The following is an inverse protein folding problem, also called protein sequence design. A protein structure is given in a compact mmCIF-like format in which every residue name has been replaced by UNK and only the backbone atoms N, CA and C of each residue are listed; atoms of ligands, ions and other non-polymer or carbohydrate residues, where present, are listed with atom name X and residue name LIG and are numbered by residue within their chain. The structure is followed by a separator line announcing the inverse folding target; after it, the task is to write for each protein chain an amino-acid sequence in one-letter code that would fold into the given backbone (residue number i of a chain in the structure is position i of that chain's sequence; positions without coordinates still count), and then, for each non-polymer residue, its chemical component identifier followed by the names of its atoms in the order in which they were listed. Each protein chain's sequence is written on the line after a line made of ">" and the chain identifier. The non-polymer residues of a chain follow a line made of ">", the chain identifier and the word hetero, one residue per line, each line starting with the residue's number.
data_IF_480440790753
#
_entry.id   IF_480440790753
#
_cell.length_a   1.000
_cell.length_b   1.000
_cell.length_c   1.000
_cell.angle_alpha   90.00
_cell.angle_beta   90.00
_cell.angle_gamma   90.00
#
_symmetry.space_group_name_H-M   'P 1'
#
loop_
_entity.id
_entity.type
_entity.pdbx_description
1 polymer ?
#
# COMPACT_ATOMS: atom_id res chain seq x y z
N UNK A 1 -3.84 -1.64 1.69
CA UNK A 1 -4.17 -0.39 1.19
C UNK A 1 -5.38 -0.80 0.01
N UNK A 2 -7.03 -0.06 0.21
CA UNK A 2 -7.84 -0.59 -0.86
C UNK A 2 -7.61 0.20 -2.26
N UNK A 3 -7.24 -0.58 -2.92
CA UNK A 3 -7.05 -0.04 -4.14
C UNK A 3 -8.04 -0.03 -5.13
N UNK A 4 -8.58 0.92 -5.31
CA UNK A 4 -10.21 0.83 -6.16
C UNK A 4 -9.43 0.94 -7.67
N UNK A 5 -8.88 0.18 -9.11
CA UNK A 5 -8.11 0.33 -9.83
C UNK A 5 -9.48 -0.45 -10.71
N UNK A 6 -10.42 0.41 -11.75
CA UNK A 6 -11.57 -0.31 -12.50
C UNK A 6 -10.43 -0.64 -13.50
N UNK A 7 -9.86 -1.71 -14.39
CA UNK A 7 -9.25 -2.24 -15.08
C UNK A 7 -10.04 -1.29 -16.42
N UNK A 8 -9.27 -0.34 -16.91
CA UNK A 8 -9.64 0.56 -17.99
C UNK A 8 -7.87 0.44 -18.72
N UNK A 9 -8.11 -0.48 -19.55
CA UNK A 9 -7.27 -0.88 -20.57
C UNK A 9 -6.78 0.12 -21.57
N UNK A 10 -5.99 1.41 -21.22
CA UNK A 10 -4.65 1.86 -22.09
C UNK A 10 -4.17 3.63 -21.10
N UNK A 11 -4.89 4.16 -19.93
CA UNK A 11 -4.28 5.13 -19.38
C UNK A 11 -4.79 5.65 -18.29
N UNK A 12 -4.97 5.20 -17.26
CA UNK A 12 -5.38 4.82 -16.03
C UNK A 12 -3.91 4.98 -15.45
N UNK A 13 -3.00 3.71 -15.86
CA UNK A 13 -1.57 2.89 -15.28
C UNK A 13 -0.23 4.29 -15.14
N UNK A 14 -0.76 5.67 -16.02
CA UNK A 14 0.55 6.37 -16.02
C UNK A 14 0.78 7.42 -15.24
N UNK A 15 -0.23 7.41 -14.22
CA UNK A 15 0.09 9.34 -13.95
C UNK A 15 0.46 8.94 -12.24
N UNK A 16 1.63 8.94 -12.36
CA UNK A 16 2.39 8.52 -11.16
C UNK A 16 2.96 9.86 -10.21
N UNK A 17 2.74 11.28 -10.69
CA UNK A 17 3.41 12.35 -10.10
C UNK A 17 1.96 13.48 -9.99
N UNK A 18 1.48 13.57 -9.19
CA UNK A 18 0.77 14.61 -8.83
C UNK A 18 0.84 15.94 -8.43
N UNK A 19 0.04 17.14 -8.81
CA UNK A 19 0.65 18.03 -8.47
C UNK A 19 -1.08 18.64 -7.49
N UNK A 20 -0.88 19.55 -6.77
CA UNK A 20 -2.20 19.86 -5.64
C UNK A 20 -1.75 21.32 -5.05
N UNK A 21 -2.30 22.11 -5.80
CA UNK A 21 -2.52 23.65 -6.04
C UNK A 21 -3.56 23.45 -4.94
N UNK A 22 -3.55 24.44 -4.01
CA UNK A 22 -4.71 24.79 -3.02
C UNK A 22 -4.49 26.26 -2.42
N UNK A 23 -5.27 27.25 -2.09
CA UNK A 23 -4.97 28.55 -1.34
C UNK A 23 -5.31 28.36 0.32
N UNK A 24 -5.92 26.72 1.29
CA UNK A 24 -5.75 26.76 2.11
C UNK A 24 -6.15 25.35 2.11
N UNK A 25 -5.96 24.56 3.34
CA UNK A 25 -6.27 23.05 3.96
C UNK A 25 -7.47 22.96 3.22
N UNK A 26 -8.32 23.43 3.33
CA UNK A 26 -10.29 23.36 2.38
C UNK A 26 -9.90 22.65 1.46
N UNK A 27 -9.10 24.01 0.51
CA UNK A 27 -9.10 23.34 -0.76
C UNK A 27 -8.44 22.47 -0.91
N UNK A 28 -7.34 22.59 -0.37
CA UNK A 28 -6.42 21.36 -0.52
C UNK A 28 -7.21 20.07 -0.43
N UNK A 29 -7.84 19.77 0.69
CA UNK A 29 -8.91 18.48 0.77
C UNK A 29 -10.45 18.17 -0.19
N UNK A 30 -10.80 19.54 -0.58
CA UNK A 30 -11.80 19.11 -1.64
C UNK A 30 -10.95 18.58 -3.20
N UNK A 31 -9.46 19.25 -3.38
CA UNK A 31 -9.14 18.33 -4.47
C UNK A 31 -8.50 16.98 -4.03
N UNK A 32 -7.73 16.59 -2.81
CA UNK A 32 -7.63 15.51 -2.75
C UNK A 32 -8.79 14.32 -2.59
N UNK A 33 -10.51 14.63 -2.42
CA UNK A 33 -11.69 14.22 -1.94
C UNK A 33 -11.58 13.97 -3.90
N UNK A 34 -11.63 15.25 -4.56
CA UNK A 34 -11.72 15.00 -6.27
C UNK A 34 -10.75 13.78 -6.91
N UNK A 35 -9.89 13.65 -6.45
CA UNK A 35 -9.03 12.59 -6.74
C UNK A 35 -9.00 11.37 -6.00
N UNK A 36 -9.40 11.15 -5.23
CA UNK A 36 -10.10 9.85 -3.84
C UNK A 36 -10.97 9.66 -5.14
N UNK A 37 -12.19 10.17 -5.63
CA UNK A 37 -13.29 9.50 -6.32
C UNK A 37 -12.59 9.62 -7.38
N UNK A 38 -11.60 10.26 -8.16
CA UNK A 38 -10.91 9.46 -9.58
C UNK A 38 -9.79 8.26 -9.15
N UNK A 39 -9.94 7.24 -8.24
CA UNK A 39 -8.80 6.23 -7.82
C UNK A 39 -7.36 7.08 -8.34
N UNK A 40 -7.27 7.98 -7.98
CA UNK A 40 -5.71 8.12 -7.61
C UNK A 40 -4.50 7.38 -7.28
N UNK A 41 -3.52 7.15 -7.29
CA UNK A 41 -2.23 6.42 -7.15
C UNK A 41 -1.41 7.00 -5.62
N UNK A 42 -2.27 6.94 -4.34
CA UNK A 42 -1.88 7.14 -3.38
C UNK A 42 0.00 7.07 -3.00
N UNK A 43 0.26 5.86 -3.62
CA UNK A 43 1.74 5.80 -3.92
C UNK A 43 3.08 6.42 -4.99
N UNK A 44 2.13 6.83 -5.71
CA UNK A 44 3.04 7.89 -6.91
C UNK A 44 3.19 9.23 -5.78
N UNK A 45 4.19 10.13 -6.47
CA UNK A 45 4.65 11.55 -5.86
C UNK A 45 3.95 12.35 -6.03
N UNK A 46 3.84 13.36 -4.66
CA UNK A 46 3.12 14.01 -4.86
C UNK A 46 3.33 15.42 -4.30
N UNK A 47 3.52 16.14 -5.46
CA UNK A 47 3.55 17.79 -4.68
C UNK A 47 2.83 18.14 -4.58
N UNK A 48 2.04 19.14 -3.17
CA UNK A 48 1.57 19.75 -2.32
C UNK A 48 1.58 21.25 -2.14
N UNK A 49 1.16 22.31 -2.86
CA UNK A 49 1.59 24.09 -2.66
C UNK A 49 0.22 24.49 -1.95
N UNK A 50 0.32 25.26 -0.89
CA UNK A 50 -0.65 25.64 -0.25
C UNK A 50 0.24 27.42 -0.34
N UNK A 51 -0.77 27.96 -0.96
CA UNK A 51 -0.56 29.62 -1.16
C UNK A 51 -0.88 30.65 -0.30
N UNK A 52 -1.20 30.00 1.10
CA UNK A 52 -2.52 30.99 1.93
C UNK A 52 -1.07 32.53 2.39
N UNK A 53 -1.67 33.76 2.06
CA UNK A 53 -0.64 34.71 2.74
C UNK A 53 -1.05 34.72 4.06
N UNK A 54 -2.12 33.61 4.75
CA UNK A 54 -2.21 33.33 5.85
C UNK A 54 -1.35 32.06 6.68
N UNK A 55 -0.62 32.07 7.60
CA UNK A 55 0.40 31.24 7.82
C UNK A 55 -0.33 29.75 8.45
N UNK A 56 -1.68 30.24 9.04
CA UNK A 56 -2.67 28.76 10.05
C UNK A 56 -3.41 28.54 9.16
N UNK A 57 -3.71 29.02 7.66
CA UNK A 57 -4.35 28.45 7.15
C UNK A 57 -3.42 27.14 6.20
N UNK A 58 -2.16 27.11 6.13
CA UNK A 58 -1.07 26.29 5.64
C UNK A 58 -0.15 25.70 6.81
N UNK A 59 -0.73 25.54 7.87
CA UNK A 59 -0.24 24.77 9.34
C UNK A 59 0.43 23.41 8.38
N UNK A 60 1.32 22.73 8.86
CA UNK A 60 2.43 21.54 8.06
C UNK A 60 1.84 20.46 9.10
N UNK A 61 1.65 20.63 10.22
CA UNK A 61 1.16 19.71 10.84
C UNK A 61 -0.06 18.75 10.54
N UNK A 62 -1.19 20.03 9.96
CA UNK A 62 -2.40 20.00 9.63
C UNK A 62 -2.50 19.30 8.48
N UNK A 63 -1.78 20.06 7.55
CA UNK A 63 -1.23 19.23 6.15
C UNK A 63 -0.77 17.94 6.02
N UNK A 64 0.33 17.42 6.98
CA UNK A 64 0.51 16.24 6.72
C UNK A 64 -0.35 15.36 7.11
N UNK A 65 -1.07 15.52 8.45
CA UNK A 65 -1.60 14.81 8.69
C UNK A 65 -3.06 14.43 7.47
N UNK A 66 -3.43 15.25 6.91
CA UNK A 66 -4.28 15.34 6.10
C UNK A 66 -4.09 14.35 4.84
N UNK A 67 -2.83 14.69 4.44
CA UNK A 67 -2.21 14.06 3.37
C UNK A 67 -2.17 12.35 3.88
N UNK A 68 -1.66 12.12 5.10
CA UNK A 68 -1.93 10.48 5.74
C UNK A 68 -3.27 10.19 5.96
N UNK A 69 -4.23 11.23 5.74
CA UNK A 69 -5.70 10.54 6.26
C UNK A 69 -6.00 9.77 4.24
N UNK A 70 -5.63 10.73 3.26
CA UNK A 70 -5.45 9.75 2.35
C UNK A 70 -4.36 8.86 1.80
N UNK A 71 -3.40 8.23 2.74
CA UNK A 71 -2.88 7.10 2.75
C UNK A 71 -1.20 7.57 1.63
N UNK A 72 -1.31 9.07 1.47
CA UNK A 72 -0.50 9.22 0.54
C UNK A 72 1.21 9.01 0.94
N UNK A 73 1.66 8.48 0.30
CA UNK A 73 3.18 7.95 1.48
C UNK A 73 4.15 8.93 0.90
N UNK A 74 4.33 9.37 0.03
CA UNK A 74 5.43 10.00 -1.16
C UNK A 74 4.67 10.95 -1.84
N UNK A 75 5.44 12.52 -0.32
CA UNK A 75 4.94 13.60 -0.34
C UNK A 75 5.93 14.78 -0.18
N UNK A 76 5.51 15.67 -0.66
CA UNK A 76 6.75 16.87 -0.63
C UNK A 76 5.18 18.04 -0.43
N UNK A 77 5.22 18.63 0.53
CA UNK A 77 4.43 19.81 1.25
C UNK A 77 5.13 21.15 0.86
N UNK A 78 4.58 22.08 0.53
CA UNK A 78 4.91 23.40 0.05
C UNK A 78 3.99 24.02 0.63
N UNK A 79 4.81 25.31 0.78
CA UNK A 79 4.17 26.79 1.54
C UNK A 79 4.84 27.98 1.97
N UNK A 80 4.98 29.44 1.49
CA UNK A 80 5.67 30.38 1.88
C UNK A 80 5.35 30.12 3.80
N UNK A 81 6.61 30.84 4.07
CA UNK A 81 7.04 31.13 5.28
C UNK A 81 7.00 32.50 5.36
N UNK A 82 7.33 33.38 6.90
CA UNK A 82 6.81 34.83 7.20
C UNK A 82 7.70 35.13 5.90
N UNK A 83 8.55 35.03 5.95
CA UNK A 83 9.85 35.79 5.20
C UNK A 83 9.50 35.44 3.26
N UNK A 84 8.61 35.20 2.87
CA UNK A 84 7.74 35.05 1.75
C UNK A 84 8.81 33.67 0.94
N UNK A 85 9.81 32.93 1.52
CA UNK A 85 10.25 31.74 1.20
C UNK A 85 9.63 30.92 0.92
N UNK A 86 9.76 29.92 0.03
CA UNK A 86 9.11 28.48 -0.04
C UNK A 86 10.06 27.70 0.78
N UNK A 87 9.19 27.12 1.80
CA UNK A 87 9.49 26.09 2.52
C UNK A 87 9.16 24.85 2.06
N UNK A 88 8.93 23.72 2.38
CA UNK A 88 9.12 21.98 1.87
C UNK A 88 9.32 21.62 3.36
N UNK A 89 8.15 20.40 3.44
CA UNK A 89 8.22 19.98 4.30
C UNK A 89 7.58 18.31 3.64
N UNK A 90 8.38 17.17 4.29
CA UNK A 90 7.32 15.90 4.23
C UNK A 90 8.09 15.34 5.55
N UNK A 91 7.38 13.45 5.70
CA UNK A 91 7.23 13.39 7.23
C UNK A 91 8.05 12.06 6.69
N UNK A 92 8.46 11.33 8.06
CA UNK A 92 8.92 9.63 8.47
C UNK A 92 7.93 9.30 9.14
N UNK A 93 8.42 8.01 9.49
CA UNK A 93 7.69 6.80 10.18
C UNK A 93 8.22 7.01 11.83
N UNK A 94 7.49 7.57 12.90
CA UNK A 94 8.39 8.18 14.21
C UNK A 94 8.55 6.63 14.63
N UNK A 95 9.72 7.03 15.45
CA UNK A 95 10.66 5.51 15.89
C UNK A 95 9.50 4.83 17.04
N UNK A 96 9.21 5.65 17.81
CA UNK A 96 8.42 5.04 19.29
C UNK A 96 6.81 5.64 19.28
N UNK A 97 6.26 5.85 18.19
CA UNK A 97 4.73 5.90 17.60
C UNK A 97 4.45 5.32 16.31
N UNK A 98 3.65 4.63 16.57
CA UNK A 98 3.46 3.85 15.34
C UNK A 98 2.86 4.56 14.04
N UNK A 99 2.84 5.87 13.98
CA UNK A 99 2.25 6.77 13.27
C UNK A 99 3.52 7.56 12.43
N UNK A 100 2.78 8.87 12.09
CA UNK A 100 3.26 10.19 11.51
C UNK A 100 4.38 10.81 12.47
N UNK A 101 5.81 10.87 11.92
CA UNK A 101 6.65 12.07 12.71
C UNK A 101 6.18 13.41 12.55
N UNK A 102 6.93 14.27 13.03
CA UNK A 102 6.58 15.38 12.95
C UNK A 102 6.99 16.44 11.82
N UNK A 103 6.40 17.18 11.23
CA UNK A 103 7.05 17.37 9.63
C UNK A 103 8.68 17.75 10.00
N UNK A 104 9.10 17.50 8.83
CA UNK A 104 10.67 17.54 8.56
C UNK A 104 10.49 18.51 7.50
N UNK A 105 10.80 19.68 7.69
CA UNK A 105 11.23 20.83 6.82
C UNK A 105 12.65 20.07 6.08
N UNK A 106 12.80 20.24 4.94
CA UNK A 106 13.54 19.85 3.51
C UNK A 106 14.72 21.26 3.40
N UNK A 107 16.00 21.12 4.15
CA UNK A 107 16.55 22.09 4.13
C UNK A 107 17.45 22.38 2.63
N UNK A 108 17.22 21.73 1.47
CA UNK A 108 17.50 21.85 0.20
C UNK A 108 16.89 21.39 -0.65
N UNK A 109 16.22 22.21 -1.49
CA UNK A 109 15.73 22.24 -2.81
C UNK A 109 16.72 22.37 -3.68
N UNK A 110 18.22 21.49 -4.38
CA UNK A 110 18.95 21.85 -5.05
C UNK A 110 18.27 23.17 -6.29
N UNK A 111 18.24 24.22 -6.26
CA UNK A 111 17.95 25.30 -7.10
C UNK A 111 19.61 26.16 -6.56
N UNK A 112 20.34 25.88 -6.85
CA UNK A 112 21.63 26.26 -7.01
C UNK A 112 21.44 27.67 -8.15
N UNK A 113 21.31 29.24 -7.44
CA UNK A 113 21.76 30.01 -8.54
C UNK A 113 22.96 30.32 -8.30
N UNK A 114 23.71 30.29 -9.34
CA UNK A 114 25.14 30.54 -9.85
C UNK A 114 25.89 29.23 -9.57
N UNK A 115 26.44 28.47 -10.99
CA UNK A 115 27.89 28.08 -11.45
C UNK A 115 28.55 27.29 -10.58
N UNK A 116 28.00 26.52 -9.70
CA UNK A 116 28.87 25.37 -9.51
C UNK A 116 28.23 23.88 -9.10
N UNK A 117 28.04 23.57 -10.09
CA UNK A 117 26.83 22.09 -10.12
C UNK A 117 28.15 21.41 -9.73
N UNK A 118 27.63 20.50 -8.44
CA UNK A 118 28.50 19.86 -8.79
C UNK A 118 28.10 18.19 -9.15
N UNK A 119 28.49 17.49 -9.78
CA UNK A 119 27.35 16.23 -10.60
C UNK A 119 27.26 15.33 -9.47
N UNK A 120 26.60 14.56 -8.86
CA UNK A 120 26.62 13.48 -7.96
C UNK A 120 25.32 13.76 -6.57
N UNK A 121 25.41 14.98 -6.30
CA UNK A 121 24.49 15.17 -5.39
C UNK A 121 22.86 15.74 -5.60
N UNK A 122 22.18 14.49 -6.03
CA UNK A 122 21.65 14.43 -6.50
C UNK A 122 20.53 14.06 -4.81
N UNK A 123 19.86 14.92 -3.71
CA UNK A 123 18.86 14.73 -3.42
C UNK A 123 17.83 14.45 -3.45
N UNK A 124 17.79 12.83 -3.43
CA UNK A 124 16.34 11.86 -3.36
C UNK A 124 15.36 12.75 -2.09
N UNK A 125 14.41 13.43 -3.10
CA UNK A 125 12.88 14.30 -2.48
C UNK A 125 12.26 13.21 -1.81
N UNK A 126 11.96 12.19 -2.82
CA UNK A 126 11.33 11.19 -2.61
C UNK A 126 11.66 9.83 -2.33
N UNK A 127 12.42 9.61 -0.41
CA UNK A 127 13.18 8.73 -0.37
C UNK A 127 12.19 7.72 0.32
N UNK A 128 12.75 6.32 0.64
CA UNK A 128 11.98 5.27 0.79
C UNK A 128 11.27 5.34 2.54
N UNK A 129 10.37 6.00 2.84
CA UNK A 129 10.23 6.29 4.30
C UNK A 129 10.13 5.12 4.64
N UNK A 130 9.11 4.11 4.21
CA UNK A 130 9.38 2.34 4.57
C UNK A 130 10.43 1.24 5.29
N UNK A 131 11.43 2.00 4.75
CA UNK A 131 12.59 0.76 5.12
C UNK A 131 12.90 0.86 6.28
N UNK A 132 12.57 1.10 7.18
CA UNK A 132 12.97 1.17 9.28
C UNK A 132 11.37 1.52 9.35
N UNK A 133 10.77 0.45 10.16
CA UNK A 133 9.41 0.87 10.38
C UNK A 133 9.47 0.39 12.13
N UNK A 134 11.00 0.51 12.74
CA UNK A 134 11.18 0.59 14.21
C UNK A 134 10.32 -0.01 14.99
N UNK A 135 9.90 -1.36 14.51
CA UNK A 135 9.73 -2.60 15.41
C UNK A 135 7.80 -2.33 15.67
N UNK A 136 7.32 -1.31 14.56
CA UNK A 136 5.54 -0.97 14.50
C UNK A 136 5.17 -2.17 14.30
N UNK A 137 3.56 -2.65 14.86
CA UNK A 137 3.37 -3.88 13.96
C UNK A 137 2.42 -3.48 12.63
N UNK A 138 2.85 -4.65 11.91
CA UNK A 138 2.08 -4.82 11.20
C UNK A 138 1.41 -5.89 11.22
N UNK A 139 -0.25 -5.86 11.40
CA UNK A 139 -1.23 -6.24 11.59
C UNK A 139 -1.27 -7.16 9.75
N UNK A 140 -1.13 -7.72 9.74
CA UNK A 140 -1.92 -9.04 8.76
C UNK A 140 -3.05 -9.93 8.74
N UNK A 141 -3.56 -9.90 8.20
CA UNK A 141 -4.83 -10.68 7.77
C UNK A 141 -4.43 -11.91 6.88
N UNK A 142 -4.44 -12.96 7.91
CA UNK A 142 -4.38 -14.62 6.89
C UNK A 142 -5.24 -15.56 7.16
N UNK A 143 -5.18 -16.97 6.88
CA UNK A 143 -6.25 -17.99 7.36
C UNK A 143 -5.37 -19.21 6.57
N UNK A 144 -5.94 -20.13 7.35
CA UNK A 144 -5.09 -21.64 7.18
C UNK A 144 -5.13 -21.96 5.84
N UNK A 145 -4.18 -22.26 5.06
CA UNK A 145 -4.01 -22.95 3.80
C UNK A 145 -2.92 -23.42 3.27
N UNK A 146 -2.83 -25.02 4.02
CA UNK A 146 -2.16 -26.35 3.95
C UNK A 146 -1.26 -26.00 2.23
N UNK A 147 -0.35 -26.39 1.99
CA UNK A 147 1.33 -26.02 2.88
C UNK A 147 1.42 -24.58 2.73
N UNK A 148 0.82 -23.35 1.84
CA UNK A 148 1.50 -22.28 1.92
C UNK A 148 1.02 -21.45 3.16
N UNK A 149 0.40 -22.06 3.55
CA UNK A 149 -0.21 -20.67 5.22
C UNK A 149 -0.16 -21.94 6.07
N UNK A 150 0.58 -21.58 7.08
CA UNK A 150 -0.18 -22.64 8.58
C UNK A 150 0.06 -21.15 9.66
N UNK A 151 -0.29 -21.46 10.87
CA UNK A 151 -1.03 -20.57 11.66
C UNK A 151 -0.54 -21.69 13.25
N UNK A 152 0.51 -21.34 13.94
CA UNK A 152 0.49 -21.91 15.03
C UNK A 152 0.98 -20.90 16.20
N UNK A 153 -0.22 -20.65 17.38
CA UNK A 153 0.17 -19.64 18.28
C UNK A 153 0.06 -18.19 17.45
N UNK A 154 -0.08 -17.95 16.23
CA UNK A 154 -0.18 -16.99 16.00
C UNK A 154 1.32 -16.24 14.84
N UNK A 155 1.79 -17.55 15.13
CA UNK A 155 3.13 -17.92 14.19
C UNK A 155 2.71 -18.57 13.35
N UNK A 156 3.21 -17.77 12.09
CA UNK A 156 3.10 -18.07 10.63
C UNK A 156 3.56 -18.94 9.76
N UNK A 157 3.67 -19.59 9.29
CA UNK A 157 4.75 -20.58 8.09
C UNK A 157 4.00 -21.49 7.34
N UNK A 158 4.98 -22.18 6.42
CA UNK A 158 5.04 -22.28 4.67
C UNK A 158 5.51 -21.30 4.14
N UNK A 159 5.08 -21.57 2.82
CA UNK A 159 5.35 -20.50 1.61
C UNK A 159 5.23 -19.08 1.78
N UNK A 160 3.93 -18.59 1.92
CA UNK A 160 3.43 -17.49 2.32
C UNK A 160 4.06 -16.99 4.12
N UNK A 161 3.70 -17.77 4.95
CA UNK A 161 3.77 -17.38 6.25
C UNK A 161 5.59 -16.73 6.13
N UNK A 162 6.50 -17.51 6.11
CA UNK A 162 7.72 -17.13 5.62
C UNK A 162 8.21 -16.14 4.96
N UNK A 163 7.40 -15.83 3.90
CA UNK A 163 7.44 -14.43 3.07
C UNK A 163 6.99 -13.70 4.35
N UNK A 164 5.76 -13.66 4.71
CA UNK A 164 5.50 -12.86 5.89
C UNK A 164 6.62 -12.10 6.93
N UNK A 165 7.08 -13.25 7.44
CA UNK A 165 7.95 -12.77 8.37
C UNK A 165 9.37 -12.46 8.08
N UNK A 166 9.69 -12.80 6.42
CA UNK A 166 11.33 -11.58 5.34
C UNK A 166 10.81 -10.34 5.38
N UNK A 167 9.15 -10.07 5.01
CA UNK A 167 8.55 -8.70 5.11
C UNK A 167 8.85 -8.42 6.06
N UNK A 168 8.18 -8.71 7.42
CA UNK A 168 8.33 -8.03 8.84
C UNK A 168 9.77 -7.68 9.19
N UNK A 169 10.76 -8.41 9.10
CA UNK A 169 12.21 -8.40 9.34
C UNK A 169 12.93 -7.60 8.29
N UNK A 170 12.65 -7.28 7.36
CA UNK A 170 13.06 -6.92 6.67
C UNK A 170 12.90 -5.29 6.50
N UNK A 171 11.53 -5.17 6.46
CA UNK A 171 11.48 -3.69 7.35
C UNK A 171 10.90 -3.58 8.39
N UNK A 172 11.88 -3.83 9.25
CA UNK A 172 12.05 -4.18 10.89
C UNK A 172 10.78 -3.75 11.67
N UNK A 173 9.71 -4.48 11.48
CA UNK A 173 8.84 -4.79 12.14
C UNK A 173 8.49 -5.54 12.98
N UNK A 174 7.29 -5.22 13.55
CA UNK A 174 6.96 -6.88 14.10
C UNK A 174 5.43 -7.17 13.87
N UNK A 175 4.91 -8.36 13.87
CA UNK A 175 3.96 -8.64 12.96
C UNK A 175 3.04 -9.66 14.00
N UNK A 176 1.55 -8.88 13.48
CA UNK A 176 0.23 -9.62 14.34
C UNK A 176 -0.21 -9.70 13.77
N UNK A 177 -0.48 -11.75 13.41
CA UNK A 177 -0.87 -12.26 12.23
C UNK A 177 -2.45 -12.52 12.97
N UNK A 178 -3.80 -12.04 12.50
CA UNK A 178 -5.09 -12.20 12.58
C UNK A 178 -5.70 -13.22 11.29
N UNK A 179 -6.79 -13.89 11.83
CA UNK A 179 -7.65 -13.98 11.31
C UNK A 179 -8.79 -13.63 10.72
N UNK A 180 -9.55 -13.51 9.49
CA UNK A 180 -10.60 -12.17 8.92
C UNK A 180 -11.86 -12.61 10.46
N UNK A 181 -12.35 -11.54 10.37
CA UNK A 181 -12.95 -10.79 11.07
C UNK A 181 -14.51 -11.08 11.03
N UNK A 182 -14.82 -11.49 9.81
CA UNK A 182 -15.82 -11.56 9.23
C UNK A 182 -15.73 -12.35 7.79
N UNK A 183 -17.01 -13.34 7.50
CA UNK A 183 -16.56 -14.94 6.55
C UNK A 183 -15.26 -15.68 7.26
N UNK A 184 -14.53 -15.73 6.07
CA UNK A 184 -13.45 -17.06 5.55
C UNK A 184 -13.03 -16.49 4.53
N UNK A 185 -11.90 -17.36 4.18
CA UNK A 185 -10.61 -17.57 3.53
C UNK A 185 -10.21 -16.08 3.46
N UNK A 186 -9.77 -15.84 1.49
CA UNK A 186 -9.57 -14.53 1.04
C UNK A 186 -10.56 -13.34 0.90
N UNK A 187 -12.00 -13.93 1.09
CA UNK A 187 -12.70 -12.46 0.82
C UNK A 187 -13.19 -12.64 -0.68
N UNK A 188 -14.66 -11.99 -0.87
CA UNK A 188 -15.22 -11.63 -2.31
C UNK A 188 -16.14 -10.39 -1.21
N UNK A 189 -16.84 -9.91 -2.23
CA UNK A 189 -18.52 -9.13 -2.03
C UNK A 189 -19.11 -10.11 -2.06
N UNK A 190 -19.91 -10.27 -0.63
CA UNK A 190 -21.08 -11.01 -0.62
C UNK A 190 -22.53 -10.44 -1.48
N UNK A 191 -23.77 -10.81 -1.06
CA UNK A 191 -24.49 -10.42 -1.80
C UNK A 191 -25.38 -8.83 -1.30
N UNK A 192 -24.84 -8.51 0.07
CA UNK A 192 -25.25 -7.07 0.03
C UNK A 192 -23.97 -5.87 -0.73
N UNK A 193 -23.37 -6.82 -1.54
CA UNK A 193 -21.78 -5.71 -1.53
C UNK A 193 -21.15 -5.55 -0.82
N UNK A 194 -21.34 -6.14 0.37
CA UNK A 194 -20.41 -5.61 1.51
C UNK A 194 -18.72 -6.92 1.28
N UNK A 195 -17.73 -6.46 1.30
CA UNK A 195 -16.56 -7.17 1.69
C UNK A 195 -16.28 -8.44 2.88
N UNK A 196 -15.93 -9.39 2.32
CA UNK A 196 -15.47 -10.75 3.63
C UNK A 196 -14.23 -11.64 3.98
N UNK A 197 -13.83 -11.88 4.59
CA UNK A 197 -12.53 -12.71 4.62
C UNK A 197 -11.73 -12.08 4.91
N UNK A 198 -10.39 -12.29 4.62
CA UNK A 198 -8.77 -12.29 4.60
C UNK A 198 -9.10 -10.04 3.94
N UNK A 199 -9.45 -10.18 3.13
CA UNK A 199 -9.53 -8.70 1.78
C UNK A 199 -10.56 -7.71 3.01
N UNK A 200 -11.71 -8.19 3.67
CA UNK A 200 -12.64 -6.86 4.12
C UNK A 200 -11.87 -6.65 5.77
N UNK A 201 -11.04 -7.56 6.24
CA UNK A 201 -10.28 -6.66 7.31
C UNK A 201 -9.28 -5.83 6.58
N UNK A 202 -9.16 -5.96 5.78
CA UNK A 202 -7.93 -4.48 5.02
C UNK A 202 -9.11 -3.63 4.37
N UNK A 203 -9.99 -3.94 4.19
CA UNK A 203 -11.05 -2.81 3.42
C UNK A 203 -11.55 -2.06 4.40
N UNK A 204 -11.53 -2.47 5.59
CA UNK A 204 -12.46 -1.78 6.50
C UNK A 204 -11.24 -1.41 8.05
N UNK A 205 -10.05 -1.23 7.20
CA UNK A 205 -8.57 -0.63 7.91
C UNK A 205 -8.29 -1.56 9.56
N UNK A 206 -8.76 -2.57 9.80
CA UNK A 206 -8.72 -3.43 10.59
C UNK A 206 -7.08 -4.63 10.46
N UNK A 207 -7.15 -4.20 9.16
CA UNK A 207 -5.54 -5.30 8.88
C UNK A 207 -5.13 -4.10 8.43
N UNK A 208 -3.32 -4.27 8.25
CA UNK A 208 -2.77 -3.19 7.11
C UNK A 208 -2.54 -3.91 5.51
N UNK A 209 -2.14 -5.06 5.77
CA UNK A 209 -2.18 -6.14 4.40
C UNK A 209 -2.86 -7.29 4.80
N UNK A 210 -3.44 -7.78 3.25
CA UNK A 210 -3.90 -9.63 2.89
C UNK A 210 -2.74 -10.57 2.71
N UNK A 211 -2.47 -11.60 3.37
CA UNK A 211 -1.62 -12.31 2.54
C UNK A 211 -1.93 -13.80 2.82
N UNK A 212 -1.76 -14.94 1.25
CA UNK A 212 -1.67 -15.93 1.39
C UNK A 212 -1.38 -16.25 -0.65
N UNK A 213 -1.60 -17.83 -0.70
CA UNK A 213 -1.93 -17.80 -2.04
C UNK A 213 -3.13 -17.55 -2.67
N UNK A 214 -2.71 -16.37 -3.39
CA UNK A 214 -4.54 -16.25 -3.97
C UNK A 214 -4.21 -16.07 -5.35
N UNK A 215 -5.71 -16.78 -6.03
CA UNK A 215 -5.51 -16.19 -7.83
C UNK A 215 -5.69 -14.66 -7.37
N UNK A 216 -5.30 -14.02 -8.48
CA UNK A 216 -5.27 -12.78 -9.20
C UNK A 216 -6.50 -12.78 -9.57
N UNK A 217 -7.96 -11.78 -9.00
CA UNK A 217 -8.67 -11.85 -10.09
C UNK A 217 -9.08 -10.57 -10.15
N UNK A 218 -9.86 -9.98 -11.34
CA UNK A 218 -10.19 -8.71 -11.61
C UNK A 218 -10.66 -7.96 -10.39
N UNK A 219 -11.88 -8.70 -10.00
CA UNK A 219 -12.91 -7.95 -8.99
C UNK A 219 -11.55 -7.50 -7.51
N UNK A 220 -10.54 -8.25 -7.81
CA UNK A 220 -9.65 -7.88 -6.31
C UNK A 220 -8.40 -7.13 -6.60
N UNK A 221 -8.36 -7.06 -8.35
CA UNK A 221 -7.28 -6.13 -8.61
C UNK A 221 -7.96 -4.91 -8.67
N UNK A 222 -9.38 -4.53 -8.47
CA UNK A 222 -10.33 -3.30 -8.75
C UNK A 222 -10.53 -2.90 -8.00
N UNK A 223 -10.55 -3.38 -6.44
CA UNK A 223 -10.25 -2.99 -4.73
C UNK A 223 -9.74 -3.02 -4.12
N UNK A 224 -8.53 -3.61 -4.44
CA UNK A 224 -7.20 -3.39 -3.68
C UNK A 224 -5.88 -2.98 -4.81
N UNK A 225 -5.20 -2.62 -4.07
CA UNK A 225 -3.99 -2.53 -4.38
C UNK A 225 -3.16 -3.44 -4.45
N UNK A 226 -2.52 -4.64 -5.36
CA UNK A 226 -1.94 -5.57 -5.14
C UNK A 226 -0.29 -5.55 -5.32
N UNK A 227 0.75 -5.68 -4.78
CA UNK A 227 2.03 -6.16 -4.95
C UNK A 227 2.56 -7.01 -5.49
N UNK A 228 3.59 -7.09 -6.14
CA UNK A 228 3.69 -7.89 -6.94
C UNK A 228 3.87 -9.30 -6.85
N UNK A 229 3.62 -9.99 -7.93
CA UNK A 229 3.12 -11.44 -8.13
C UNK A 229 4.74 -12.58 -7.77
N UNK A 230 4.39 -13.08 -6.84
CA UNK A 230 5.75 -13.99 -6.30
C UNK A 230 5.67 -15.61 -6.48
N UNK A 231 4.34 -15.40 -7.34
CA UNK A 231 4.54 -16.84 -8.02
C UNK A 231 3.48 -17.16 -9.16
N UNK A 232 3.88 -17.91 -9.90
CA UNK A 232 2.95 -18.30 -10.77
C UNK A 232 2.07 -19.83 -10.97
N UNK A 233 0.82 -20.36 -10.83
CA UNK A 233 0.36 -21.95 -11.16
C UNK A 233 -0.28 -21.75 -12.70
N UNK A 234 0.21 -22.93 -13.20
CA UNK A 234 -0.53 -23.10 -14.23
C UNK A 234 -1.92 -24.48 -13.58
N UNK A 235 -3.03 -24.18 -14.18
CA UNK A 235 -4.04 -25.00 -13.76
C UNK A 235 -4.07 -26.35 -14.54
N UNK A 236 -3.98 -27.61 -13.94
CA UNK A 236 -3.75 -28.80 -13.71
C UNK A 236 -4.90 -29.54 -13.82
N UNK A 237 -5.34 -30.79 -14.67
CA UNK A 237 -6.49 -32.03 -14.11
C UNK A 237 -5.39 -33.04 -13.53
N UNK A 238 -6.03 -33.52 -12.48
CA UNK A 238 -5.34 -34.27 -11.61
C UNK A 238 -6.67 -35.33 -11.78
N UNK A 239 -6.72 -36.58 -12.57
CA UNK A 239 -7.23 -37.73 -12.30
C UNK A 239 -6.88 -38.78 -11.68
N UNK A 240 -7.82 -39.94 -11.07
CA UNK A 240 -7.24 -40.84 -10.07
C UNK A 240 -6.34 -41.53 -11.49
N UNK A 241 -5.44 -42.70 -10.94
CA UNK A 241 -4.80 -43.57 -11.48
C UNK A 241 -5.98 -44.50 -11.78
N UNK A 242 -5.62 -45.59 -13.29
CA UNK A 242 -7.27 -46.19 -14.02
C UNK A 242 -6.08 -47.56 -13.21
N UNK A 243 -7.76 -47.75 -12.74
CA UNK A 243 -7.77 -49.10 -12.22
C UNK A 243 -7.63 -50.06 -12.94
N UNK A 244 -6.14 -51.30 -12.36
CA UNK A 244 -5.52 -52.58 -13.29
C UNK A 244 -6.93 -53.30 -13.05
N UNK A 245 -7.32 -53.36 -14.96
CA UNK A 245 -8.56 -54.32 -14.96
C UNK A 245 -7.18 -55.53 -15.33
N UNK A 246 -8.26 -56.96 -15.16
CA UNK A 246 -7.60 -58.18 -15.38
C UNK A 246 -6.91 -58.68 -16.68
N UNK A 247 -5.70 -59.19 -17.11
CA UNK A 247 -5.65 -59.59 -18.13
C UNK A 247 -6.35 -60.19 -18.84
N UNK A 248 -7.24 -60.98 -18.05
CA UNK A 248 -8.03 -62.11 -18.96
C UNK A 248 -9.40 -60.86 -19.72
N UNK A 249 -9.65 -59.99 -19.59
CA UNK A 249 -10.24 -59.56 -20.50
C UNK A 249 -9.84 -58.82 -21.91
N UNK A 250 -8.74 -58.89 -22.04
CA UNK A 250 -7.72 -59.03 -23.33
C UNK A 250 -7.89 -59.96 -24.27
N UNK A 251 -8.48 -61.11 -23.96
CA UNK A 251 -8.90 -62.54 -24.31
C UNK A 251 -10.55 -62.43 -24.76
N UNK A 252 -11.42 -61.58 -24.66
CA UNK A 252 -12.50 -61.44 -24.79
C UNK A 252 -12.55 -60.49 -26.75
N UNK A 253 -12.09 -60.22 -27.13
CA UNK A 253 -11.97 -59.29 -28.33
C UNK A 253 -11.24 -60.12 -29.56
#
# INVERSE_FOLDING_TARGET
>A
MVGNNKFDPRYAEQTRQYLVLGTDLSNIRNMLDWLKMHKFDNTGKHIVVCGSSIQKDCDEVKAINLLWEYRITNILFMKFDMDSKIVTFTYNIHENKCGLSEPKQLRTLCIEEQNNYIPGNHVNLFFNKFRNLHRCPIIASTFEHKPYMMIKNGTPSGADGNLLLSLAEGLNATLKIITPTRGEGWGGLDDNNEWTGSMADVYYDLANLSMTSAGLTLARCTNFEMSKTYNYKTLIWVSSPAVMEPASLKLLH
#
